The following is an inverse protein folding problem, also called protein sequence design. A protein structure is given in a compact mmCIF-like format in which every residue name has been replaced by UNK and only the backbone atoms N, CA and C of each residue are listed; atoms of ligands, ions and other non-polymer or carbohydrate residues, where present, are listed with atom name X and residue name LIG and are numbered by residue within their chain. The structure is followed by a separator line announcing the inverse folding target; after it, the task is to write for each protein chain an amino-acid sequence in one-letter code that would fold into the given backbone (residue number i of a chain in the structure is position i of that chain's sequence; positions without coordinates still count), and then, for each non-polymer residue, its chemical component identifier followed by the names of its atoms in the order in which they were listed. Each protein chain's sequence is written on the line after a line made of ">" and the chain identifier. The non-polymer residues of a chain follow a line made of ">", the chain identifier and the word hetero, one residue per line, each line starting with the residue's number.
data_IF_312507612543
#
_entry.id   IF_312507612543
#
_cell.length_a   1.000
_cell.length_b   1.000
_cell.length_c   1.000
_cell.angle_alpha   90.00
_cell.angle_beta   90.00
_cell.angle_gamma   90.00
#
_symmetry.space_group_name_H-M   'P 1'
#
loop_
_entity.id
_entity.type
_entity.pdbx_description
1 polymer ?
#
# COMPACT_ATOMS: atom_id res chain seq x y z
N UNK A 1 16.25 -6.74 17.24
CA UNK A 1 16.79 -5.28 17.33
C UNK A 1 17.16 -4.90 15.40
N UNK A 2 18.62 -5.27 15.54
CA UNK A 2 19.73 -5.33 14.38
C UNK A 2 18.86 -5.76 13.09
N UNK A 3 18.14 -6.92 12.78
CA UNK A 3 17.08 -6.70 11.97
C UNK A 3 16.24 -6.27 11.25
N UNK A 4 15.45 -5.55 12.25
CA UNK A 4 14.74 -4.42 11.90
C UNK A 4 15.51 -3.05 11.12
N UNK A 5 16.44 -2.83 12.15
CA UNK A 5 17.42 -1.90 11.66
C UNK A 5 17.70 -1.64 9.87
N UNK A 6 18.06 -2.80 9.78
CA UNK A 6 18.65 -3.60 8.69
C UNK A 6 17.54 -3.30 7.39
N UNK A 7 16.32 -4.11 7.44
CA UNK A 7 15.45 -3.86 6.99
C UNK A 7 15.55 -2.56 6.31
N UNK A 8 14.90 -1.76 7.29
CA UNK A 8 14.84 0.01 7.28
C UNK A 8 15.96 0.16 6.52
N UNK A 9 17.43 0.17 6.52
CA UNK A 9 18.67 0.69 6.19
C UNK A 9 18.83 0.21 4.70
N UNK A 10 18.28 -0.78 4.36
CA UNK A 10 18.32 -1.53 3.14
C UNK A 10 17.29 -0.83 2.31
N UNK A 11 15.94 -0.17 2.67
CA UNK A 11 15.14 0.65 1.82
C UNK A 11 15.12 2.03 1.61
N UNK A 12 16.34 2.78 2.88
CA UNK A 12 16.73 3.72 2.38
C UNK A 12 17.77 3.91 1.97
N UNK A 13 18.54 3.18 1.58
CA UNK A 13 20.17 2.80 0.53
C UNK A 13 18.92 2.88 -0.92
N UNK A 14 17.91 2.23 -1.10
CA UNK A 14 17.34 2.56 -2.36
C UNK A 14 16.56 3.56 -2.84
N UNK A 15 16.27 4.27 -1.32
CA UNK A 15 15.61 4.84 -1.96
C UNK A 15 16.81 6.20 -2.39
N UNK A 16 18.20 6.21 -1.28
CA UNK A 16 19.02 7.16 -1.37
C UNK A 16 19.36 7.24 -3.00
N UNK A 17 19.67 5.63 -3.49
CA UNK A 17 20.22 5.68 -4.79
C UNK A 17 19.05 6.04 -6.09
N UNK A 18 17.64 6.43 -5.34
CA UNK A 18 17.14 6.94 -6.73
C UNK A 18 16.11 8.12 -6.67
N UNK A 19 16.94 9.06 -4.96
CA UNK A 19 17.23 10.42 -5.29
C UNK A 19 18.77 10.57 -5.86
N UNK A 20 19.32 9.52 -5.99
CA UNK A 20 20.78 10.67 -6.60
C UNK A 20 20.79 10.30 -7.98
N UNK A 21 20.21 9.20 -8.55
CA UNK A 21 20.33 9.21 -9.80
C UNK A 21 19.45 10.43 -10.68
N UNK A 22 18.64 10.81 -10.05
CA UNK A 22 17.18 11.54 -10.09
C UNK A 22 18.10 13.26 -10.19
N UNK A 23 18.86 13.74 -9.12
CA UNK A 23 19.48 14.52 -8.67
C UNK A 23 20.69 15.09 -9.82
N UNK A 24 21.27 13.68 -10.49
CA UNK A 24 22.58 14.08 -11.44
C UNK A 24 21.31 14.10 -13.35
N UNK A 25 19.88 13.91 -13.16
CA UNK A 25 19.55 13.38 -14.37
C UNK A 25 19.35 12.65 -15.22
N UNK A 26 20.34 11.34 -14.28
CA UNK A 26 20.89 10.32 -15.16
C UNK A 26 19.96 9.74 -16.58
N UNK A 27 18.34 9.54 -15.58
CA UNK A 27 17.11 8.82 -16.14
C UNK A 27 16.03 9.47 -16.97
N UNK A 28 16.50 10.97 -17.42
CA UNK A 28 16.10 12.21 -17.69
C UNK A 28 14.34 12.75 -16.45
N UNK A 29 13.71 13.41 -17.34
CA UNK A 29 12.77 13.46 -16.82
C UNK A 29 11.33 12.74 -16.28
N UNK A 30 11.09 12.07 -17.13
CA UNK A 30 10.22 10.95 -16.64
C UNK A 30 10.15 9.90 -16.25
N UNK A 31 11.15 9.62 -15.59
CA UNK A 31 11.69 8.55 -14.73
C UNK A 31 11.13 8.35 -13.64
N UNK A 32 10.77 9.04 -13.28
CA UNK A 32 9.76 8.88 -12.09
C UNK A 32 8.85 7.97 -12.36
N UNK A 33 8.00 8.75 -13.66
CA UNK A 33 6.63 8.39 -14.55
C UNK A 33 6.88 6.63 -14.89
N UNK A 34 7.51 7.03 -15.53
CA UNK A 34 7.56 5.11 -16.24
C UNK A 34 8.23 3.83 -15.24
N UNK A 35 9.38 4.31 -13.96
CA UNK A 35 8.91 3.36 -13.06
C UNK A 35 8.37 3.24 -12.58
N UNK A 36 7.38 4.57 -11.87
CA UNK A 36 6.17 4.01 -11.15
C UNK A 36 5.19 2.97 -12.12
N UNK A 37 5.16 3.12 -13.42
CA UNK A 37 3.91 2.83 -14.65
C UNK A 37 4.91 1.54 -14.83
N UNK A 38 5.90 1.29 -15.10
CA UNK A 38 6.43 -0.23 -15.07
C UNK A 38 5.74 -1.18 -13.80
N UNK A 39 6.20 -0.50 -12.77
CA UNK A 39 5.92 -0.86 -10.99
C UNK A 39 4.33 -1.49 -10.97
N UNK A 40 3.55 -0.57 -11.54
CA UNK A 40 2.39 -1.21 -11.36
C UNK A 40 1.55 -1.99 -12.16
N UNK A 41 2.23 -1.55 -13.30
CA UNK A 41 1.50 -2.18 -14.92
C UNK A 41 1.76 -3.93 -15.21
N UNK A 42 3.28 -3.76 -14.58
CA UNK A 42 4.13 -5.26 -14.83
C UNK A 42 4.62 -6.12 -13.72
N UNK A 43 5.13 -5.23 -12.61
CA UNK A 43 6.08 -5.84 -11.56
C UNK A 43 4.89 -6.17 -10.69
N UNK A 44 3.95 -5.47 -10.38
CA UNK A 44 3.68 -5.42 -8.79
C UNK A 44 2.03 -6.77 -9.05
N UNK A 45 1.80 -6.78 -10.31
CA UNK A 45 0.98 -7.64 -10.87
C UNK A 45 1.73 -8.70 -10.84
N UNK A 46 2.75 -9.57 -11.29
CA UNK A 46 3.30 -10.16 -10.91
C UNK A 46 3.83 -10.88 -9.44
N UNK A 47 3.89 -9.38 -8.68
CA UNK A 47 4.10 -10.28 -7.45
C UNK A 47 3.06 -10.24 -6.58
N UNK A 48 1.42 -9.69 -7.03
CA UNK A 48 0.75 -10.52 -6.67
C UNK A 48 0.91 -12.01 -6.86
N UNK A 49 0.42 -12.28 -8.22
CA UNK A 49 0.33 -13.95 -8.33
C UNK A 49 1.34 -14.60 -7.64
N UNK A 50 2.74 -13.93 -7.63
CA UNK A 50 3.44 -15.16 -7.24
C UNK A 50 3.31 -14.95 -5.30
N UNK A 51 2.83 -14.38 -5.14
CA UNK A 51 2.45 -14.40 -3.34
C UNK A 51 1.28 -15.00 -2.82
N UNK A 52 0.28 -15.16 -3.83
CA UNK A 52 -0.81 -15.86 -3.53
C UNK A 52 -0.70 -16.83 -4.18
N UNK A 53 -0.19 -17.41 -5.07
CA UNK A 53 -0.41 -18.59 -5.84
C UNK A 53 0.26 -19.81 -4.90
N UNK A 54 1.37 -18.48 -4.03
CA UNK A 54 2.18 -19.74 -2.57
C UNK A 54 1.87 -19.79 -1.25
N UNK A 55 0.93 -18.92 -1.35
CA UNK A 55 0.44 -18.93 -0.21
C UNK A 55 -0.90 -19.60 0.22
N UNK A 56 -1.03 -20.61 0.96
CA UNK A 56 -1.61 -21.10 1.87
C UNK A 56 -3.11 -20.68 2.13
N UNK A 57 -4.14 -20.25 1.67
CA UNK A 57 -5.63 -19.76 1.50
C UNK A 57 -6.22 -20.05 2.84
N UNK A 58 -5.93 -20.82 3.48
CA UNK A 58 -6.60 -22.02 4.83
C UNK A 58 -5.48 -21.38 6.17
N UNK A 59 -4.31 -20.91 5.83
CA UNK A 59 -3.93 -20.75 6.91
C UNK A 59 -3.46 -19.19 6.88
N UNK A 60 -4.56 -18.08 5.85
CA UNK A 60 -4.25 -16.85 6.21
C UNK A 60 -5.60 -16.62 6.08
N UNK A 61 -6.79 -17.02 6.19
CA UNK A 61 -8.02 -16.92 6.60
C UNK A 61 -8.18 -17.10 7.82
N UNK A 62 -8.03 -16.08 9.04
CA UNK A 62 -8.25 -15.84 10.81
C UNK A 62 -8.09 -14.61 11.13
N UNK A 63 -8.44 -14.41 12.28
CA UNK A 63 -8.72 -13.69 13.27
C UNK A 63 -7.62 -12.22 12.21
N UNK A 64 -6.42 -12.56 12.23
CA UNK A 64 -5.46 -11.60 11.77
C UNK A 64 -5.91 -10.94 10.37
N UNK A 65 -6.49 -11.51 9.87
CA UNK A 65 -7.44 -11.36 8.24
C UNK A 65 -8.25 -9.92 8.66
N UNK A 66 -9.59 -10.42 9.31
CA UNK A 66 -10.39 -9.57 9.78
C UNK A 66 -9.48 -8.49 10.49
N UNK A 67 -8.81 -8.57 11.22
CA UNK A 67 -8.19 -6.89 12.03
C UNK A 67 -7.76 -6.41 11.05
N UNK A 68 -6.81 -7.01 10.08
CA UNK A 68 -6.32 -6.01 9.07
C UNK A 68 -6.80 -5.42 8.03
N UNK A 69 -8.31 -6.14 8.10
CA UNK A 69 -9.15 -5.78 7.12
C UNK A 69 -9.88 -4.59 7.36
N UNK A 70 -10.57 -4.90 9.20
CA UNK A 70 -11.37 -3.93 9.81
C UNK A 70 -10.70 -2.84 10.37
N UNK A 71 -9.56 -2.79 10.38
CA UNK A 71 -8.22 -1.83 11.00
C UNK A 71 -8.21 -1.24 9.71
N UNK A 72 -7.63 -2.04 8.63
CA UNK A 72 -7.90 -0.58 7.61
C UNK A 72 -8.48 0.18 6.74
N UNK A 73 -9.88 -0.35 6.56
CA UNK A 73 -11.56 0.22 6.16
C UNK A 73 -11.51 0.78 6.80
N UNK A 74 -11.69 0.94 8.42
CA UNK A 74 -11.87 1.73 9.49
C UNK A 74 -11.24 2.98 9.60
N UNK A 75 -9.97 2.91 9.36
CA UNK A 75 -8.94 4.13 9.01
C UNK A 75 -9.21 4.41 8.15
N UNK A 76 -9.78 4.23 6.49
CA UNK A 76 -9.54 4.52 5.60
C UNK A 76 -11.06 5.27 5.53
N UNK A 77 -12.00 4.64 5.83
CA UNK A 77 -13.58 5.36 6.62
C UNK A 77 -12.99 6.90 7.40
N UNK A 78 -12.68 6.76 8.40
CA UNK A 78 -12.19 7.99 8.99
C UNK A 78 -11.60 8.65 8.78
N UNK A 79 -10.46 8.45 7.95
CA UNK A 79 -9.72 9.37 6.76
C UNK A 79 -10.82 9.99 6.27
N UNK A 80 -11.25 9.72 5.69
CA UNK A 80 -12.79 10.26 4.33
C UNK A 80 -13.65 10.82 5.52
N UNK A 81 -14.42 10.54 5.98
CA UNK A 81 -15.41 10.98 6.83
C UNK A 81 -14.33 12.64 7.82
N UNK A 82 -13.30 12.66 8.38
CA UNK A 82 -12.69 13.65 8.93
C UNK A 82 -12.46 14.80 7.77
N UNK A 83 -11.87 14.27 6.66
CA UNK A 83 -11.24 14.83 5.49
C UNK A 83 -12.53 15.62 5.20
N UNK A 84 -13.55 14.96 4.79
CA UNK A 84 -15.26 15.87 3.81
C UNK A 84 -15.70 15.90 4.70
N UNK A 85 -15.91 16.29 5.88
CA UNK A 85 -16.63 16.66 6.80
C UNK A 85 -15.99 17.69 7.83
N UNK A 86 -14.77 17.80 8.03
CA UNK A 86 -14.12 18.70 8.89
C UNK A 86 -12.74 19.24 8.39
N UNK A 87 -11.76 18.75 7.82
CA UNK A 87 -10.76 19.70 7.33
C UNK A 87 -10.77 19.59 5.70
N UNK A 88 -10.95 18.70 5.42
CA UNK A 88 -10.62 18.85 3.50
C UNK A 88 -11.99 19.08 2.82
N UNK A 89 -12.64 19.99 3.12
CA UNK A 89 -14.19 19.81 2.53
C UNK A 89 -13.82 20.11 0.82
N UNK A 90 -13.12 20.90 0.77
CA UNK A 90 -12.68 21.08 -0.85
C UNK A 90 -12.05 20.33 -1.85
N UNK A 91 -11.80 19.43 -1.29
CA UNK A 91 -10.71 18.37 -2.16
C UNK A 91 -11.20 17.69 -2.58
N UNK A 92 -10.84 17.20 -4.43
CA UNK A 92 -11.36 15.83 -5.19
C UNK A 92 -11.60 14.87 -4.13
N UNK A 93 -12.40 14.11 -4.70
CA UNK A 93 -12.47 12.64 -3.92
C UNK A 93 -10.97 11.93 -4.30
N UNK A 94 -10.98 12.02 -5.15
CA UNK A 94 -9.60 10.79 -5.81
C UNK A 94 -8.24 11.51 -4.89
N UNK A 95 -8.25 12.45 -4.05
CA UNK A 95 -6.89 13.13 -3.14
C UNK A 95 -7.62 12.41 -1.38
N UNK A 96 -8.69 12.41 -1.43
CA UNK A 96 -8.98 12.05 -0.25
C UNK A 96 -9.23 10.33 -0.27
N UNK A 97 -8.96 9.89 -1.42
CA UNK A 97 -8.45 8.42 -1.45
C UNK A 97 -7.46 8.51 -1.56
N UNK A 98 -6.59 8.76 -1.76
CA UNK A 98 -4.77 8.56 -1.62
C UNK A 98 -4.44 8.94 -0.38
N UNK A 99 -5.45 10.06 0.11
CA UNK A 99 -4.81 10.48 1.55
C UNK A 99 -5.50 9.65 2.78
N UNK A 100 -6.72 9.17 1.98
CA UNK A 100 -7.02 7.74 2.91
C UNK A 100 -6.01 6.39 2.84
N UNK A 101 -5.55 5.74 1.48
CA UNK A 101 -4.72 4.90 1.32
C UNK A 101 -3.53 5.36 2.68
N UNK A 102 -3.54 6.37 2.69
CA UNK A 102 -2.37 6.68 3.04
C UNK A 102 -2.18 6.77 4.49
N UNK A 103 -3.35 7.11 4.92
CA UNK A 103 -3.76 6.22 6.36
C UNK A 103 -3.78 5.27 7.02
N UNK A 104 -4.05 4.23 5.84
CA UNK A 104 -4.85 2.73 6.24
C UNK A 104 -3.47 1.71 5.81
N UNK A 105 -3.08 1.70 4.40
CA UNK A 105 -2.54 1.19 3.93
C UNK A 105 -0.70 0.59 4.43
N UNK A 106 -0.86 -0.30 5.04
CA UNK A 106 0.46 -0.46 5.79
C UNK A 106 1.73 -1.20 4.51
N UNK A 107 2.63 -0.74 4.48
CA UNK A 107 3.82 -0.65 3.91
C UNK A 107 4.39 -3.18 4.40
N UNK A 108 3.19 -3.62 4.51
CA UNK A 108 3.54 -5.00 4.18
C UNK A 108 4.40 -5.84 3.66
N UNK A 109 4.70 -5.86 2.48
CA UNK A 109 5.14 -6.07 1.14
C UNK A 109 6.47 -5.64 1.46
N UNK A 110 7.32 -4.85 1.96
CA UNK A 110 8.49 -4.38 2.02
C UNK A 110 9.33 -4.90 3.75
N UNK A 111 7.78 -4.49 4.37
CA UNK A 111 8.54 -3.64 5.98
C UNK A 111 7.78 -5.39 6.95
N UNK A 112 6.68 -5.57 6.25
CA UNK A 112 5.88 -6.89 7.03
C UNK A 112 6.35 -8.16 7.32
N UNK A 113 7.11 -8.84 5.95
CA UNK A 113 8.01 -9.74 6.16
C UNK A 113 9.40 -10.03 6.92
N UNK A 114 10.43 -9.18 6.84
CA UNK A 114 11.42 -9.06 7.58
C UNK A 114 10.96 -8.31 9.32
N UNK A 115 9.78 -8.01 9.46
CA UNK A 115 9.39 -7.69 10.78
C UNK A 115 8.94 -9.05 11.69
N UNK A 116 7.91 -9.41 10.79
CA UNK A 116 7.37 -10.57 10.65
C UNK A 116 8.47 -11.53 11.20
N UNK A 117 9.54 -12.27 10.51
CA UNK A 117 10.39 -13.07 10.51
C UNK A 117 11.39 -12.64 11.60
N UNK A 118 12.14 -11.60 12.19
CA UNK A 118 12.51 -11.11 12.78
C UNK A 118 12.22 -10.12 14.70
N UNK A 119 10.72 -9.64 14.40
CA UNK A 119 10.58 -9.49 15.41
C UNK A 119 9.50 -10.53 15.92
N UNK A 120 8.68 -10.37 15.23
CA UNK A 120 7.61 -11.49 15.85
C UNK A 120 8.11 -13.28 15.44
N UNK A 121 9.00 -13.81 14.63
CA UNK A 121 9.80 -15.30 14.66
C UNK A 121 8.87 -16.10 13.89
N UNK A 122 8.32 -15.22 12.53
CA UNK A 122 7.84 -16.35 11.93
C UNK A 122 7.30 -15.04 10.64
N UNK A 123 7.96 -15.37 9.61
CA UNK A 123 7.32 -14.89 8.12
C UNK A 123 5.98 -15.03 7.89
N UNK A 124 5.34 -16.10 8.62
CA UNK A 124 4.17 -16.34 8.05
C UNK A 124 2.96 -15.56 8.47
N UNK A 125 3.30 -14.39 8.96
CA UNK A 125 2.29 -14.03 10.46
C UNK A 125 1.99 -12.21 9.12
N UNK A 126 3.15 -12.17 8.43
CA UNK A 126 2.91 -11.16 7.53
C UNK A 126 2.11 -11.61 6.17
N UNK A 127 1.60 -12.88 6.49
CA UNK A 127 0.77 -13.25 5.27
C UNK A 127 -1.19 -12.59 5.15
N UNK A 128 -1.43 -12.84 6.59
CA UNK A 128 -2.55 -12.50 6.24
C UNK A 128 -2.99 -11.14 6.11
N UNK A 129 -2.42 -10.45 6.78
CA UNK A 129 -1.87 -8.38 6.20
C UNK A 129 -2.27 -8.29 4.78
N UNK A 130 -0.69 -9.19 4.28
CA UNK A 130 -0.49 -8.95 2.31
C UNK A 130 -1.98 -9.34 2.01
N UNK A 131 -2.12 -10.66 2.29
CA UNK A 131 -3.17 -11.17 1.43
C UNK A 131 -4.78 -10.36 1.44
N UNK A 132 -4.74 -9.72 2.70
CA UNK A 132 -5.94 -8.64 2.49
C UNK A 132 -5.59 -7.65 1.77
N UNK A 133 -4.64 -7.09 1.71
CA UNK A 133 -4.28 -6.19 0.83
C UNK A 133 -4.02 -6.19 -0.09
N UNK A 134 -3.81 -7.71 -1.18
CA UNK A 134 -3.74 -7.73 -2.47
C UNK A 134 -5.09 -8.16 -2.76
N UNK A 135 -5.53 -9.18 -2.23
CA UNK A 135 -7.17 -9.85 -2.90
C UNK A 135 -8.19 -8.76 -2.79
N UNK A 136 -8.37 -7.96 -1.45
CA UNK A 136 -9.38 -7.20 -0.77
C UNK A 136 -9.58 -5.48 -1.51
N UNK A 137 -8.04 -5.03 -0.64
CA UNK A 137 -7.96 -3.92 -0.34
C UNK A 137 -7.49 -2.84 -1.66
N UNK A 138 -6.80 -3.44 -2.56
CA UNK A 138 -6.51 -3.07 -4.30
C UNK A 138 -7.17 -3.31 -5.08
N UNK A 139 -8.07 -4.09 -4.76
CA UNK A 139 -9.17 -3.72 -6.07
C UNK A 139 -9.91 -2.74 -5.82
N UNK A 140 -10.51 -2.78 -4.34
CA UNK A 140 -11.37 -1.55 -3.41
C UNK A 140 -10.75 -0.17 -4.23
N UNK A 141 -9.57 -0.07 -3.93
CA UNK A 141 -8.75 1.79 -4.28
C UNK A 141 -8.06 1.51 -5.46
N UNK A 142 -8.43 0.62 -6.49
CA UNK A 142 -8.38 0.82 -8.20
C UNK A 142 -9.26 1.43 -8.14
N UNK A 143 -10.89 0.70 -7.97
CA UNK A 143 -11.82 0.87 -8.89
C UNK A 143 -12.26 2.19 -8.15
N UNK A 144 -12.57 2.73 -6.54
CA UNK A 144 -12.76 4.26 -6.26
C UNK A 144 -11.62 4.81 -7.09
N UNK A 145 -10.58 4.85 -7.34
CA UNK A 145 -9.64 6.19 -7.81
C UNK A 145 -10.52 6.00 -9.61
N UNK A 146 -10.15 4.90 -10.15
CA UNK A 146 -10.92 4.58 -11.18
C UNK A 146 -12.18 5.41 -11.68
N UNK A 147 -12.87 5.93 -10.80
CA UNK A 147 -14.52 5.86 -10.84
C UNK A 147 -14.40 7.94 -10.47
N UNK A 148 -13.50 7.97 -9.76
CA UNK A 148 -12.88 9.38 -9.35
C UNK A 148 -12.33 10.25 -10.04
N UNK A 149 -11.39 9.51 -10.98
CA UNK A 149 -10.63 10.06 -12.19
C UNK A 149 -11.27 9.87 -13.52
N UNK A 150 -12.13 9.12 -13.64
CA UNK A 150 -12.83 9.06 -15.27
C UNK A 150 -13.30 10.65 -15.73
N UNK A 151 -13.50 11.39 -15.12
CA UNK A 151 -14.07 12.58 -15.73
C UNK A 151 -12.88 13.65 -15.70
N UNK A 152 -11.61 13.17 -15.48
CA UNK A 152 -10.65 14.15 -15.81
C UNK A 152 -9.74 13.50 -17.39
N UNK A 153 -10.27 12.65 -17.70
CA UNK A 153 -9.85 12.27 -19.07
C UNK A 153 -10.95 13.23 -20.49
N UNK A 154 -10.22 13.67 -21.30
CA UNK A 154 -10.78 14.33 -22.26
C UNK A 154 -11.50 13.43 -23.33
N UNK A 155 -13.02 13.07 -22.92
CA UNK A 155 -13.93 12.51 -24.04
C UNK A 155 -15.35 12.77 -23.75
N UNK A 156 -15.91 12.35 -24.92
CA UNK A 156 -16.52 13.51 -25.27
C UNK A 156 -18.17 12.95 -24.12
N UNK A 157 -18.66 14.12 -23.49
CA UNK A 157 -20.04 13.54 -22.40
C UNK A 157 -21.11 12.90 -23.05
N UNK A 158 -21.07 11.87 -23.62
CA UNK A 158 -22.21 10.62 -23.72
C UNK A 158 -22.48 10.40 -22.49
N UNK A 159 -23.36 10.67 -22.16
CA UNK A 159 -24.65 10.17 -20.32
C UNK A 159 -24.63 8.96 -21.03
N UNK A 160 -24.23 7.41 -20.33
CA UNK A 160 -24.48 6.66 -20.81
C UNK A 160 -25.40 6.10 -19.29
N UNK A 161 -26.63 5.10 -19.54
CA UNK A 161 -27.57 4.75 -18.52
C UNK A 161 -26.65 4.18 -17.27
N UNK A 162 -27.07 4.62 -16.28
CA UNK A 162 -26.22 4.35 -14.89
C UNK A 162 -25.88 3.34 -14.89
N UNK A 163 -26.80 1.53 -15.18
CA UNK A 163 -26.63 0.40 -15.18
C UNK A 163 -25.76 -0.36 -16.33
N UNK A 164 -25.36 0.47 -16.88
CA UNK A 164 -24.70 0.41 -18.20
C UNK A 164 -23.25 1.04 -17.54
N UNK A 165 -23.02 1.81 -17.12
CA UNK A 165 -21.62 2.34 -16.63
C UNK A 165 -21.40 1.45 -15.65
N UNK A 166 -22.41 1.12 -14.78
CA UNK A 166 -21.21 0.02 -13.50
C UNK A 166 -20.85 -1.06 -14.18
N UNK A 167 -21.56 -1.97 -15.06
CA UNK A 167 -21.46 -2.91 -15.94
C UNK A 167 -20.09 -2.64 -16.92
N UNK A 168 -20.05 -1.66 -17.51
CA UNK A 168 -18.53 -1.30 -17.89
C UNK A 168 -17.35 -0.89 -17.37
N UNK A 169 -17.57 -0.55 -16.13
CA UNK A 169 -16.68 -0.24 -15.06
C UNK A 169 -16.12 -1.48 -14.33
N UNK A 170 -16.84 -2.08 -14.40
CA UNK A 170 -16.27 -3.65 -13.73
C UNK A 170 -16.26 -4.14 -14.79
N UNK A 171 -16.24 -4.24 -16.10
CA UNK A 171 -15.16 -4.29 -17.50
C UNK A 171 -14.15 -4.11 -17.58
N UNK A 172 -13.67 -2.08 -17.29
CA UNK A 172 -12.64 -2.22 -17.31
C UNK A 172 -11.64 -2.03 -16.28
N UNK A 173 -12.25 -2.55 -14.73
CA UNK A 173 -11.24 -2.53 -13.56
C UNK A 173 -11.22 -4.24 -13.80
N UNK A 174 -11.90 -5.19 -14.23
CA UNK A 174 -11.58 -6.08 -14.78
C UNK A 174 -10.20 -6.32 -15.69
N UNK A 175 -10.22 -5.12 -16.61
CA UNK A 175 -8.97 -5.40 -17.56
C UNK A 175 -7.69 -4.37 -16.42
N UNK A 176 -7.90 -4.24 -15.08
CA UNK A 176 -6.71 -3.68 -13.93
C UNK A 176 -5.66 -4.74 -13.89
N UNK A 177 -4.50 -4.59 -13.86
CA UNK A 177 -3.64 -5.48 -14.05
C UNK A 177 -3.23 -6.40 -12.47
N UNK A 178 -3.51 -5.20 -11.64
CA UNK A 178 -3.44 -5.56 -10.09
C UNK A 178 -4.27 -6.37 -10.18
N UNK A 179 -5.71 -6.38 -10.52
CA UNK A 179 -6.66 -7.36 -10.34
C UNK A 179 -6.81 -8.92 -10.79
N UNK A 180 -6.76 -9.15 -12.31
CA UNK A 180 -5.83 -9.97 -12.75
C UNK A 180 -4.89 -10.76 -12.19
N UNK A 181 -3.82 -10.21 -11.93
CA UNK A 181 -3.00 -10.84 -11.19
C UNK A 181 -3.58 -11.86 -9.43
N UNK A 182 -4.04 -10.81 -8.78
CA UNK A 182 -4.62 -11.46 -7.75
C UNK A 182 -5.45 -12.46 -8.25
N UNK A 183 -6.31 -12.24 -8.61
CA UNK A 183 -7.33 -13.09 -9.29
C UNK A 183 -6.51 -14.87 -10.17
N UNK A 184 -5.69 -14.07 -10.75
CA UNK A 184 -4.77 -15.75 -11.15
C UNK A 184 -4.22 -16.18 -10.10
N UNK A 185 -3.45 -15.41 -9.02
CA UNK A 185 -2.62 -15.92 -7.98
C UNK A 185 -3.80 -16.46 -7.12
N UNK A 186 -4.91 -16.53 -6.90
CA UNK A 186 -5.88 -17.33 -6.02
C UNK A 186 -6.56 -18.61 -7.06
N UNK A 187 -6.46 -18.62 -8.36
CA UNK A 187 -6.99 -19.68 -9.02
C UNK A 187 -5.93 -20.63 -9.15
N UNK A 188 -4.67 -20.13 -9.31
CA UNK A 188 -3.87 -21.17 -9.38
C UNK A 188 -3.00 -22.32 -7.94
N UNK A 189 -3.63 -21.02 -6.89
CA UNK A 189 -3.41 -21.33 -5.24
C UNK A 189 -4.37 -22.89 -5.03
N UNK A 190 -5.48 -22.24 -5.34
CA UNK A 190 -6.89 -23.37 -5.64
C UNK A 190 -6.58 -24.67 -6.64
N UNK A 191 -5.73 -24.76 -7.63
CA UNK A 191 -5.91 -25.42 -8.37
C UNK A 191 -4.76 -26.14 -8.28
N UNK A 192 -4.26 -25.83 -7.33
CA UNK A 192 -2.60 -26.22 -7.27
C UNK A 192 -2.25 -26.46 -8.91
N UNK A 193 -2.06 -25.40 -9.69
CA UNK A 193 -1.56 -25.29 -11.01
C UNK A 193 0.05 -24.59 -10.97
N UNK A 194 1.14 -25.09 -11.64
CA UNK A 194 2.05 -24.18 -11.90
C UNK A 194 2.77 -23.76 -12.99
N UNK A 195 2.73 -22.89 -13.66
CA UNK A 195 3.63 -22.86 -15.16
C UNK A 195 4.70 -23.44 -15.31
N UNK A 196 5.12 -23.63 -16.61
CA UNK A 196 6.19 -24.35 -17.04
C UNK A 196 7.76 -23.49 -16.34
N UNK A 197 8.69 -23.88 -16.05
CA UNK A 197 9.65 -23.30 -15.09
C UNK A 197 10.36 -21.91 -15.99
N UNK A 198 10.43 -22.15 -17.15
CA UNK A 198 10.94 -20.56 -18.19
C UNK A 198 9.66 -19.45 -18.12
N UNK A 199 8.43 -20.02 -17.94
CA UNK A 199 7.62 -18.82 -17.49
C UNK A 199 7.59 -18.65 -16.15
N UNK A 200 7.37 -19.47 -15.34
CA UNK A 200 7.38 -18.81 -13.54
C UNK A 200 8.67 -18.57 -13.33
N UNK A 201 10.28 -18.62 -13.91
CA UNK A 201 10.87 -17.46 -13.52
C UNK A 201 10.71 -16.26 -13.73
N UNK A 202 10.50 -16.22 -15.24
CA UNK A 202 10.04 -14.94 -15.76
C UNK A 202 9.53 -13.69 -14.85
N UNK A 203 8.60 -14.75 -14.53
CA UNK A 203 6.91 -13.90 -13.97
C UNK A 203 7.90 -13.58 -11.92
N UNK A 204 8.62 -14.50 -11.69
CA UNK A 204 9.37 -14.54 -10.43
C UNK A 204 10.14 -13.34 -10.28
N UNK A 205 11.29 -13.26 -11.46
CA UNK A 205 12.17 -11.82 -11.89
C UNK A 205 11.49 -10.72 -11.80
N UNK A 206 10.01 -10.55 -12.75
CA UNK A 206 8.98 -9.63 -12.85
C UNK A 206 8.81 -8.68 -11.22
N UNK A 207 8.44 -10.17 -10.38
CA UNK A 207 7.78 -10.15 -9.27
C UNK A 207 9.01 -8.98 -8.41
N UNK A 208 10.29 -9.56 -8.70
CA UNK A 208 11.33 -9.13 -7.24
C UNK A 208 11.97 -8.00 -8.02
N UNK A 209 11.49 -7.41 -9.08
CA UNK A 209 11.70 -5.80 -9.53
C UNK A 209 10.71 -4.66 -9.06
N UNK A 210 9.47 -5.11 -8.59
CA UNK A 210 8.30 -4.46 -7.93
C UNK A 210 9.09 -3.28 -6.94
N UNK A 211 9.43 -4.18 -6.03
CA UNK A 211 9.46 -3.46 -4.69
C UNK A 211 11.24 -2.32 -5.32
N UNK A 212 12.16 -2.53 -5.78
CA UNK A 212 13.12 -2.04 -6.06
C UNK A 212 12.70 -0.95 -6.89
N UNK A 213 11.68 -1.20 -8.01
CA UNK A 213 11.61 0.13 -8.70
C UNK A 213 10.74 1.39 -8.08
N UNK A 214 9.31 0.87 -7.17
CA UNK A 214 9.02 1.41 -6.39
C UNK A 214 9.35 2.32 -5.33
N UNK A 215 10.56 2.27 -4.77
CA UNK A 215 11.52 2.48 -3.77
C UNK A 215 12.77 3.64 -4.88
N UNK A 216 12.98 3.40 -5.98
CA UNK A 216 13.84 3.77 -6.79
C UNK A 216 12.76 5.30 -7.03
N UNK A 217 11.51 4.93 -7.67
CA UNK A 217 10.59 6.15 -7.68
C UNK A 217 10.28 6.85 -6.88
N UNK A 218 10.48 6.00 -5.50
CA UNK A 218 9.82 7.66 -4.22
C UNK A 218 11.48 7.98 -3.86
N UNK A 219 12.41 8.00 -4.14
CA UNK A 219 14.00 8.48 -4.42
C UNK A 219 13.70 9.74 -5.32
N UNK A 220 13.63 9.53 -6.53
CA UNK A 220 13.17 10.04 -7.77
C UNK A 220 12.21 11.19 -7.38
N UNK A 221 10.81 11.41 -6.97
CA UNK A 221 9.97 11.93 -6.16
C UNK A 221 10.47 13.08 -5.13
N UNK A 222 11.60 12.69 -4.47
CA UNK A 222 12.45 13.29 -3.26
C UNK A 222 12.88 14.57 -3.80
N UNK A 223 13.54 14.02 -5.11
CA UNK A 223 14.81 15.14 -5.82
C UNK A 223 13.92 17.02 -5.97
N UNK A 224 14.46 17.53 -5.65
CA UNK A 224 13.54 18.97 -5.55
C UNK A 224 12.71 19.66 -4.76
N UNK A 225 12.14 18.29 -4.32
CA UNK A 225 10.64 18.24 -2.95
C UNK A 225 11.06 19.03 -1.94
N UNK A 226 9.95 19.88 -1.17
CA UNK A 226 10.53 19.66 0.04
C UNK A 226 9.37 19.48 1.10
N UNK A 227 9.33 18.65 1.92
CA UNK A 227 7.88 17.60 2.27
C UNK A 227 7.60 19.12 3.27
N UNK A 228 6.25 18.64 2.93
CA UNK A 228 5.32 19.56 4.22
C UNK A 228 5.40 20.81 3.96
N UNK A 229 6.27 21.03 2.37
CA UNK A 229 5.72 22.65 1.83
C UNK A 229 5.01 23.22 2.38
N UNK A 230 4.80 24.73 2.75
CA UNK A 230 3.29 25.30 2.75
C UNK A 230 2.65 25.83 1.72
N UNK A 231 3.35 26.25 0.51
CA UNK A 231 2.65 26.55 -0.76
C UNK A 231 1.88 24.82 -0.93
N UNK A 232 2.04 24.27 -0.83
CA UNK A 232 1.34 23.19 -1.91
C UNK A 232 -0.04 22.70 -1.09
N UNK A 233 0.05 23.36 -0.10
CA UNK A 233 -1.73 23.49 1.06
C UNK A 233 -1.78 22.45 1.45
N UNK A 234 -0.72 20.70 1.40
CA UNK A 234 -1.57 19.72 1.57
C UNK A 234 -1.27 19.03 2.78
N UNK A 235 -0.59 20.04 3.59
CA UNK A 235 -0.15 19.89 5.26
C UNK A 235 -1.32 19.01 5.84
N UNK A 236 -2.21 19.38 6.12
CA UNK A 236 -3.19 19.16 6.73
C UNK A 236 -3.97 17.34 6.12
N UNK A 237 -4.07 17.21 4.82
CA UNK A 237 -3.93 15.69 4.46
C UNK A 237 -3.02 14.70 4.74
N UNK A 238 -1.49 15.52 4.59
CA UNK A 238 -0.62 14.38 5.32
C UNK A 238 -0.68 14.72 6.73
N UNK A 239 -0.62 15.28 7.62
CA UNK A 239 -0.68 15.46 9.19
C UNK A 239 -1.57 14.45 9.41
N UNK A 240 -2.97 14.55 9.07
CA UNK A 240 -4.21 13.65 9.08
C UNK A 240 -3.72 12.43 8.64
N UNK A 241 -3.30 12.14 7.67
CA UNK A 241 -2.89 10.62 7.14
C UNK A 241 -1.94 9.71 7.98
N UNK A 242 -1.04 10.72 8.61
CA UNK A 242 0.63 10.40 9.26
C UNK A 242 0.06 10.04 10.73
N UNK A 243 -1.48 11.22 11.44
CA UNK A 243 -1.63 10.78 12.63
C UNK A 243 -2.53 9.68 12.93
N UNK A 244 -3.62 9.02 11.49
CA UNK A 244 -4.71 8.00 11.60
C UNK A 244 -2.91 7.21 11.37
N UNK A 245 -2.15 6.88 10.20
CA UNK A 245 -1.57 5.60 10.32
C UNK A 245 -0.92 5.05 11.63
N UNK A 246 -0.68 6.01 12.25
CA UNK A 246 0.60 5.62 13.08
C UNK A 246 -0.09 5.49 14.55
N UNK A 247 -1.29 6.55 14.91
CA UNK A 247 -2.02 6.26 16.27
C UNK A 247 -3.20 5.34 16.10
N UNK A 248 -4.23 6.09 15.23
CA UNK A 248 -5.39 5.37 14.91
C UNK A 248 -5.46 3.97 14.37
N UNK A 249 -5.02 3.65 13.88
CA UNK A 249 -4.63 2.31 12.72
C UNK A 249 -4.28 1.02 14.11
N UNK A 250 -2.74 1.35 14.75
CA UNK A 250 -2.67 0.29 16.01
C UNK A 250 -3.49 0.07 16.66
N UNK A 251 -3.89 1.38 17.43
CA UNK A 251 -4.82 1.33 18.41
C UNK A 251 -6.13 1.02 17.96
N UNK A 252 -6.53 0.52 17.06
CA UNK A 252 -7.72 -0.44 16.39
C UNK A 252 -7.21 -1.54 16.26
N UNK A 253 -6.07 -1.95 15.25
CA UNK A 253 -6.10 -3.43 15.73
C UNK A 253 -5.39 -3.74 16.95
N UNK A 254 -5.13 -3.12 17.84
CA UNK A 254 -5.06 -3.59 19.60
C UNK A 254 -6.64 -3.43 19.74
N UNK A 255 -7.40 -3.05 19.70
CA UNK A 255 -8.97 -2.89 20.33
C UNK A 255 -9.28 -4.07 19.56
N UNK A 256 -9.31 -4.68 18.22
CA UNK A 256 -9.68 -5.50 17.31
C UNK A 256 -9.99 -6.73 17.85
N UNK A 257 -7.76 -6.81 18.53
CA UNK A 257 -7.35 -7.96 18.83
C UNK A 257 -7.72 -8.49 19.81
N UNK A 258 -7.79 -7.43 21.02
CA UNK A 258 -7.24 -7.65 22.40
C UNK A 258 -9.08 -7.88 22.90
N UNK A 259 -9.79 -7.20 22.94
CA UNK A 259 -10.80 -7.08 23.00
C UNK A 259 -12.26 -7.80 22.37
N UNK A 260 -12.37 -7.46 21.04
CA UNK A 260 -13.01 -7.87 20.35
C UNK A 260 -13.13 -9.34 19.85
N UNK A 261 -11.82 -9.74 19.66
CA UNK A 261 -11.29 -11.57 19.33
C UNK A 261 -10.82 -11.90 20.27
N UNK A 262 -10.57 -11.26 21.23
CA UNK A 262 -10.30 -11.78 22.62
C UNK A 262 -8.67 -12.86 22.44
N UNK A 263 -8.11 -12.53 21.80
CA UNK A 263 -6.60 -13.55 21.42
C UNK A 263 -5.82 -12.84 22.45
N UNK A 264 -4.54 -14.09 22.26
CA UNK A 264 -3.18 -14.29 23.23
C UNK A 264 -2.12 -13.01 22.57
N UNK A 265 -1.71 -12.95 23.90
CA UNK A 265 -0.97 -11.59 23.85
C UNK A 265 -0.03 -11.31 22.65
N UNK A 266 0.31 -12.66 21.93
CA UNK A 266 1.31 -12.69 21.28
C UNK A 266 0.89 -12.40 19.73
N UNK A 267 -0.80 -13.02 19.67
CA UNK A 267 -1.66 -12.31 18.52
C UNK A 267 -1.97 -11.30 18.51
N UNK A 268 -1.82 -10.67 19.82
CA UNK A 268 -2.17 -9.26 19.83
C UNK A 268 -0.83 -8.37 19.18
N UNK A 269 -0.02 -8.74 19.88
CA UNK A 269 1.69 -7.67 19.72
C UNK A 269 1.38 -8.40 18.07
N UNK A 270 1.49 -9.25 17.34
CA UNK A 270 1.67 -9.15 15.83
C UNK A 270 0.71 -8.48 15.26
N UNK A 271 -0.63 -8.42 15.73
CA UNK A 271 -1.88 -7.49 14.82
C UNK A 271 -1.26 -6.03 14.92
N UNK A 272 -0.85 -5.34 15.91
CA UNK A 272 -0.65 -4.46 16.23
C UNK A 272 0.77 -3.78 15.87
N UNK A 273 2.18 -4.86 15.78
CA UNK A 273 2.78 -4.23 15.51
C UNK A 273 3.21 -4.19 13.50
N UNK A 274 1.99 -5.46 12.78
CA UNK A 274 2.12 -4.97 11.71
C UNK A 274 1.22 -3.60 11.28
N UNK A 275 0.31 -3.78 12.12
CA UNK A 275 -0.28 -2.32 12.05
C UNK A 275 0.39 -1.41 11.80
N UNK A 276 1.26 -0.90 12.71
CA UNK A 276 2.17 -0.01 13.17
C UNK A 276 3.40 0.25 11.83
N UNK A 277 3.38 -0.62 11.06
CA UNK A 277 4.62 -0.74 9.85
C UNK A 277 4.00 0.90 9.12
N UNK A 278 4.92 1.52 8.50
CA UNK A 278 4.53 2.65 7.37
C UNK A 278 3.42 2.51 6.70
N UNK A 279 3.44 3.98 6.04
CA UNK A 279 2.60 3.87 4.93
C UNK A 279 3.11 2.95 3.53
N UNK A 280 2.30 1.94 3.05
CA UNK A 280 2.90 1.91 1.83
C UNK A 280 3.78 2.42 0.62
N UNK A 281 4.58 2.11 -0.23
CA UNK A 281 5.01 2.52 -1.34
C UNK A 281 4.42 2.37 -2.07
N UNK A 282 3.36 1.48 -2.53
CA UNK A 282 2.21 1.82 -3.63
C UNK A 282 1.27 2.55 -3.78
N UNK A 283 1.55 3.22 -2.48
CA UNK A 283 0.52 4.35 -2.49
C UNK A 283 0.70 5.37 -3.28
N UNK A 284 2.18 5.55 -3.40
CA UNK A 284 2.84 6.76 -4.37
C UNK A 284 2.64 6.35 -5.83
N UNK A 285 3.25 5.33 -5.95
CA UNK A 285 2.90 4.84 -7.28
C UNK A 285 1.28 4.78 -7.99
N UNK A 286 0.37 4.81 -6.90
CA UNK A 286 -0.83 4.77 -7.86
C UNK A 286 -1.31 6.05 -7.60
N UNK A 287 -0.81 6.74 -7.09
CA UNK A 287 -0.96 8.76 -6.68
C UNK A 287 -0.20 8.97 -8.15
N UNK A 288 0.61 8.48 -8.25
CA UNK A 288 1.28 9.04 -9.87
C UNK A 288 0.61 8.41 -10.47
N UNK A 289 0.16 7.35 -11.19
CA UNK A 289 -0.73 6.56 -12.03
C UNK A 289 -2.12 7.64 -12.59
N UNK A 290 -2.22 7.78 -11.08
CA UNK A 290 -4.03 8.27 -11.34
C UNK A 290 -3.78 10.17 -11.69
N UNK A 291 -2.31 10.53 -11.23
CA UNK A 291 -2.20 11.84 -11.05
C UNK A 291 -2.89 12.93 -9.81
N UNK A 292 -3.41 12.20 -9.03
CA UNK A 292 -4.11 12.65 -7.67
C UNK A 292 -3.25 12.29 -6.30
N UNK A 293 -3.74 13.50 -5.69
CA UNK A 293 -2.20 13.61 -4.19
C UNK A 293 -1.25 12.78 -3.94
N UNK A 294 -0.43 12.90 -5.25
CA UNK A 294 0.90 12.51 -4.92
C UNK A 294 1.64 13.40 -3.98
N UNK A 295 1.69 14.66 -3.35
CA UNK A 295 2.31 15.14 -2.21
C UNK A 295 1.61 14.89 -1.38
N UNK A 296 0.53 14.43 -1.18
CA UNK A 296 0.09 13.37 0.03
C UNK A 296 0.39 12.39 0.31
N UNK A 297 0.93 11.29 -1.10
CA UNK A 297 1.27 10.41 -0.63
C UNK A 297 2.63 9.96 -0.32
N UNK A 298 3.59 10.95 -0.99
CA UNK A 298 5.04 11.06 -0.99
C UNK A 298 5.35 11.81 0.61
N UNK A 299 4.78 12.52 0.64
CA UNK A 299 4.91 13.35 2.30
C UNK A 299 4.84 12.53 3.58
N UNK A 300 3.26 12.21 3.20
CA UNK A 300 3.35 10.71 4.58
C UNK A 300 4.11 9.52 4.59
N UNK A 301 4.34 8.83 3.25
CA UNK A 301 5.36 7.97 2.98
C UNK A 301 6.33 8.18 4.03
N UNK A 302 6.98 9.13 3.40
CA UNK A 302 8.32 10.05 4.01
C UNK A 302 8.08 9.64 5.52
N UNK A 303 6.86 10.66 6.11
CA UNK A 303 7.10 11.00 7.47
C UNK A 303 6.74 9.92 8.31
N UNK A 304 5.83 8.56 7.53
CA UNK A 304 5.39 7.67 8.26
C UNK A 304 6.40 6.58 8.53
N UNK A 305 7.23 6.83 7.14
CA UNK A 305 9.00 6.13 7.16
C UNK A 305 9.67 6.19 8.40
N UNK A 306 10.33 7.63 8.35
CA UNK A 306 11.01 7.93 9.67
C UNK A 306 10.61 7.71 10.86
N UNK A 307 9.10 8.10 11.55
CA UNK A 307 8.37 7.72 12.41
C UNK A 307 7.98 6.25 12.74
N UNK A 308 8.26 5.28 11.95
CA UNK A 308 8.21 4.29 11.99
C UNK A 308 8.57 3.25 12.94
N UNK A 309 10.24 3.92 12.79
CA UNK A 309 11.08 3.13 13.88
C UNK A 309 11.25 2.97 14.75
N UNK A 310 10.46 4.46 15.82
CA UNK A 310 10.38 4.34 17.07
C UNK A 310 9.05 3.85 17.38
N UNK A 311 8.03 4.27 16.61
CA UNK A 311 6.39 3.60 16.46
C UNK A 311 6.67 2.14 17.24
N UNK A 312 7.05 1.54 15.91
CA UNK A 312 7.51 -0.30 16.06
C UNK A 312 8.28 -0.71 17.82
N UNK A 313 9.01 0.36 17.82
CA UNK A 313 10.09 -0.19 18.80
C UNK A 313 9.01 -0.08 20.46
N UNK A 314 8.05 1.41 20.23
CA UNK A 314 7.16 1.64 21.33
C UNK A 314 6.43 0.74 21.39
N UNK A 315 5.92 0.10 20.71
CA UNK A 315 4.70 -0.90 20.22
C UNK A 315 5.77 -2.38 21.05
N UNK A 316 6.22 -2.67 20.09
CA UNK A 316 6.58 -3.72 20.94
C UNK A 316 7.24 -3.67 22.34
N UNK A 317 8.05 -2.80 23.18
CA UNK A 317 8.49 -2.50 24.46
C UNK A 317 6.90 -2.42 25.36
N UNK A 318 5.80 -2.15 24.92
CA UNK A 318 4.71 -1.76 25.42
C UNK A 318 3.55 -3.23 25.37
N UNK A 319 3.46 -4.25 24.47
CA UNK A 319 2.95 -5.52 24.39
C UNK A 319 3.75 -6.79 24.51
N UNK A 320 5.18 -6.84 24.36
CA UNK A 320 5.92 -7.73 24.35
C UNK A 320 6.64 -8.09 25.51
#
# INVERSE_FOLDING_TARGET
>A
MGAVLSGFTIIWLIIAVGWIIGRFGVLGPDARVALSRVAFFVASPCLLFVTISESSLRAVLGPQFLIATLGALSTLLAFVLIGRFLLLKSRPGSDLMIGGMSGSLVNGANLGFPIAAYVLGDVALAAPIIMFQLAIYTPIYVTALDLLTRDQGSMPKVRPHPRISVLRSLGQSAVNPMIIGATLGLLFSWQQLSFPTPVQEAIELLAGASIPLMLLAFGLSLVGSRPLDKATGRRRDVFLAAGLKLILHPVLAWLLAAVVFGLDDHQVLVAVVMAALPTAQNVLVTAVRYQAGEVIARDTVLLTTIAAIPTVVLVAALLG
#
